data_IF_091665822938
#
_entry.id   IF_091665822938
#
_cell.length_a   1.000
_cell.length_b   1.000
_cell.length_c   1.000
_cell.angle_alpha   90.00
_cell.angle_beta   90.00
_cell.angle_gamma   90.00
#
_symmetry.space_group_name_H-M   'P 1'
#
loop_
_entity.id
_entity.type
_entity.pdbx_description
1 polymer ?
#
# COMPACT_ATOMS: atom_id res chain seq x y z
N UNK A 1 -24.81 7.11 -5.56
CA UNK A 1 -24.35 8.36 -4.69
C UNK A 1 -24.03 7.35 -3.21
N UNK A 2 -24.68 6.62 -2.79
CA UNK A 2 -24.42 6.28 -1.19
C UNK A 2 -23.18 5.12 -1.11
N UNK A 3 -22.78 4.32 -2.19
CA UNK A 3 -21.76 3.29 -1.68
C UNK A 3 -20.53 3.86 -1.51
N UNK A 4 -20.02 5.41 -2.34
CA UNK A 4 -19.15 5.82 -2.54
C UNK A 4 -18.54 6.92 -1.28
N UNK A 5 -19.49 6.90 -0.42
CA UNK A 5 -19.49 7.71 0.56
C UNK A 5 -19.19 6.79 1.97
N UNK A 6 -19.47 5.67 2.03
CA UNK A 6 -19.37 4.54 2.27
C UNK A 6 -17.91 4.03 2.46
N UNK A 7 -17.30 3.99 1.58
CA UNK A 7 -15.92 3.42 1.19
C UNK A 7 -14.82 4.35 1.82
N UNK A 8 -15.56 6.33 1.07
CA UNK A 8 -14.21 6.76 2.09
C UNK A 8 -14.38 7.07 3.40
N UNK A 9 -15.37 7.13 4.13
CA UNK A 9 -15.72 6.94 5.49
C UNK A 9 -14.58 5.81 6.40
N UNK A 10 -14.82 4.46 5.70
CA UNK A 10 -13.79 3.57 6.06
C UNK A 10 -12.71 3.75 5.92
N UNK A 11 -12.23 4.44 4.09
CA UNK A 11 -10.73 5.04 4.06
C UNK A 11 -9.82 5.98 4.98
N UNK A 12 -11.33 6.66 5.98
CA UNK A 12 -10.27 7.76 6.91
C UNK A 12 -9.49 7.02 8.39
N UNK A 13 -9.96 6.21 8.71
CA UNK A 13 -9.43 5.56 9.79
C UNK A 13 -8.35 4.56 8.87
N UNK A 14 -8.51 4.36 7.56
CA UNK A 14 -7.44 3.23 6.98
C UNK A 14 -6.23 4.76 6.93
N UNK A 15 -5.88 5.66 6.36
CA UNK A 15 -5.83 6.47 6.02
C UNK A 15 -4.31 6.65 6.99
N UNK A 16 -4.42 6.77 8.13
CA UNK A 16 -3.88 6.80 9.63
C UNK A 16 -2.59 5.19 9.66
N UNK A 17 -3.75 3.99 9.77
CA UNK A 17 -3.02 3.18 9.72
C UNK A 17 -2.26 2.57 8.61
N UNK A 18 -2.76 3.38 7.63
CA UNK A 18 -1.69 2.51 6.43
C UNK A 18 -0.16 3.80 6.85
N UNK A 19 -0.91 4.99 6.84
CA UNK A 19 0.49 6.15 7.04
C UNK A 19 1.94 5.33 7.72
N UNK A 20 1.05 4.73 9.04
CA UNK A 20 1.98 3.73 10.20
C UNK A 20 2.44 2.68 9.33
N UNK A 21 1.76 1.84 8.46
CA UNK A 21 2.53 0.69 7.61
C UNK A 21 3.65 1.29 6.80
N UNK A 22 3.34 2.38 6.01
CA UNK A 22 4.17 2.78 5.28
C UNK A 22 5.54 3.14 6.09
N UNK A 23 5.79 4.04 7.67
CA UNK A 23 6.68 3.91 8.37
C UNK A 23 7.35 2.14 8.84
N UNK A 24 6.53 1.46 9.04
CA UNK A 24 6.72 0.34 9.66
C UNK A 24 7.86 -0.52 8.76
N UNK A 25 7.26 -0.20 7.44
CA UNK A 25 8.07 -1.04 6.16
C UNK A 25 9.39 -0.60 6.51
N UNK A 26 9.70 1.22 6.01
CA UNK A 26 10.78 1.99 6.21
C UNK A 26 11.47 1.48 7.26
N UNK A 27 11.66 1.23 8.45
CA UNK A 27 12.11 0.70 9.61
C UNK A 27 12.51 -1.17 9.18
N UNK A 28 11.64 -1.69 8.87
CA UNK A 28 11.89 -3.05 8.13
C UNK A 28 12.93 -2.86 7.48
N UNK A 29 12.91 -1.90 6.28
CA UNK A 29 13.99 -1.85 5.17
C UNK A 29 15.52 -1.43 5.85
N UNK A 30 15.35 -0.90 6.55
CA UNK A 30 16.50 -0.23 7.34
C UNK A 30 17.19 -1.52 7.79
N UNK A 31 16.48 -2.57 9.16
CA UNK A 31 16.95 -3.46 9.75
C UNK A 31 17.35 -4.66 8.61
N UNK A 32 16.33 -4.70 7.40
CA UNK A 32 16.76 -6.06 6.84
C UNK A 32 18.30 -5.22 6.00
N UNK A 33 18.63 -3.83 5.71
CA UNK A 33 19.77 -3.64 5.16
C UNK A 33 21.03 -3.74 6.25
N UNK A 34 20.63 -3.45 7.16
CA UNK A 34 21.95 -3.89 8.39
C UNK A 34 21.93 -5.15 8.56
N UNK A 35 20.91 -6.30 8.52
CA UNK A 35 21.29 -7.40 8.93
C UNK A 35 21.92 -8.35 7.54
N UNK A 36 22.12 -7.24 6.17
CA UNK A 36 22.22 -8.16 5.12
C UNK A 36 24.10 -7.63 5.18
N UNK A 37 24.58 -6.91 6.01
CA UNK A 37 25.72 -6.97 6.53
C UNK A 37 26.23 -8.18 6.90
N UNK A 38 25.56 -9.25 7.82
CA UNK A 38 26.33 -10.12 8.79
C UNK A 38 26.04 -11.73 8.37
N UNK A 39 26.51 -12.45 7.81
CA UNK A 39 26.64 -13.40 6.89
C UNK A 39 25.68 -14.73 8.01
N UNK A 40 25.81 -14.56 9.23
CA UNK A 40 24.94 -15.45 10.22
C UNK A 40 23.41 -15.18 10.14
N UNK A 41 23.28 -13.71 9.80
CA UNK A 41 21.74 -13.09 10.48
C UNK A 41 21.12 -12.99 8.85
N UNK A 42 22.00 -12.90 7.85
CA UNK A 42 21.42 -12.79 6.11
C UNK A 42 19.94 -13.28 5.92
N UNK A 43 20.02 -14.17 6.09
CA UNK A 43 18.81 -15.54 6.11
C UNK A 43 17.60 -14.75 6.84
N UNK A 44 17.62 -14.14 7.90
CA UNK A 44 16.72 -13.54 8.18
C UNK A 44 16.27 -12.04 7.59
N UNK A 45 17.58 -11.29 7.62
CA UNK A 45 16.97 -10.02 6.68
C UNK A 45 16.69 -10.43 4.92
N UNK A 46 16.65 -11.87 4.73
CA UNK A 46 16.25 -11.72 2.93
C UNK A 46 14.66 -11.73 3.29
N UNK A 47 14.29 -12.59 4.80
CA UNK A 47 13.08 -12.74 4.60
C UNK A 47 12.33 -11.62 5.08
N UNK A 48 12.53 -10.87 5.67
CA UNK A 48 12.17 -9.33 6.66
C UNK A 48 12.26 -8.42 4.73
N UNK A 49 13.00 -8.58 4.25
CA UNK A 49 13.49 -7.66 2.84
C UNK A 49 12.02 -7.55 1.96
N UNK A 50 11.77 -9.15 1.71
CA UNK A 50 10.79 -10.14 0.89
C UNK A 50 9.02 -9.66 1.25
N UNK A 51 9.12 -9.61 2.88
CA UNK A 51 7.76 -9.43 3.48
C UNK A 51 7.67 -7.86 3.50
N UNK A 52 8.78 -7.29 3.45
CA UNK A 52 8.81 -5.31 3.10
C UNK A 52 8.45 -5.02 2.05
N UNK A 53 8.86 -5.31 1.01
CA UNK A 53 8.63 -5.08 -0.84
C UNK A 53 6.78 -5.95 -1.18
N UNK A 54 6.31 -7.38 0.06
CA UNK A 54 5.31 -7.26 -0.56
C UNK A 54 3.81 -6.50 0.31
N UNK A 55 4.73 -5.67 1.36
CA UNK A 55 3.56 -4.72 1.93
C UNK A 55 3.55 -3.71 1.62
N UNK A 56 4.95 -3.20 0.52
CA UNK A 56 4.98 -1.77 0.57
C UNK A 56 4.31 -1.95 -1.29
N UNK A 57 3.95 -3.11 -1.85
CA UNK A 57 2.95 -3.40 -3.21
C UNK A 57 1.66 -2.58 -2.92
N UNK A 58 1.38 -3.21 -1.47
CA UNK A 58 -0.18 -3.01 -1.61
C UNK A 58 -1.13 -1.73 -1.57
N UNK A 59 -0.51 -0.80 -1.15
CA UNK A 59 -0.77 0.59 -1.27
C UNK A 59 -0.97 1.25 -2.47
N UNK A 60 0.03 0.98 -3.41
CA UNK A 60 0.33 1.28 -5.24
C UNK A 60 -0.85 0.37 -5.86
N UNK A 61 -1.68 -0.77 -4.84
CA UNK A 61 -2.26 -1.75 -5.78
C UNK A 61 -3.73 -1.22 -5.30
N UNK A 62 -4.02 -1.04 -4.29
CA UNK A 62 -5.08 -0.28 -4.06
C UNK A 62 -5.78 0.80 -4.60
N UNK A 63 -4.72 1.82 -4.68
CA UNK A 63 -4.62 3.28 -5.16
C UNK A 63 -4.90 3.14 -7.07
N UNK A 64 -4.41 2.18 -7.45
CA UNK A 64 -4.56 1.75 -9.04
C UNK A 64 -5.85 1.08 -9.15
N UNK A 65 -6.23 -0.02 -8.14
CA UNK A 65 -7.44 0.07 -8.76
C UNK A 65 -8.78 0.45 -8.38
N UNK A 66 -8.55 1.28 -7.67
CA UNK A 66 -9.44 3.33 -7.23
C UNK A 66 -9.63 3.85 -8.22
N UNK A 67 -8.27 3.86 -8.83
CA UNK A 67 -8.29 5.02 -10.16
C UNK A 67 -8.92 4.33 -10.99
N UNK A 68 -8.91 2.87 -11.14
CA UNK A 68 -9.42 2.00 -12.69
C UNK A 68 -10.91 2.41 -12.55
N UNK A 69 -11.36 2.13 -11.49
CA UNK A 69 -12.74 2.03 -11.36
C UNK A 69 -13.13 3.70 -11.40
N UNK A 70 -12.45 4.50 -10.36
CA UNK A 70 -12.97 6.13 -10.46
C UNK A 70 -13.07 6.62 -12.25
N UNK A 71 -11.83 6.33 -12.93
CA UNK A 71 -11.89 6.21 -14.20
C UNK A 71 -12.62 6.00 -15.21
N UNK A 72 -13.58 4.97 -15.08
CA UNK A 72 -14.60 4.25 -15.68
C UNK A 72 -16.00 5.19 -15.84
N UNK A 73 -16.50 5.56 -14.46
CA UNK A 73 -17.31 6.48 -14.16
C UNK A 73 -17.51 7.08 -15.09
N UNK A 74 -16.29 8.06 -14.43
CA UNK A 74 -16.07 9.63 -15.35
C UNK A 74 -15.89 9.31 -16.30
N UNK A 75 -16.13 8.23 -17.33
CA UNK A 75 -16.32 8.04 -18.82
C UNK A 75 -17.43 8.19 -19.35
N UNK A 76 -18.49 7.40 -18.86
CA UNK A 76 -19.56 6.93 -18.55
C UNK A 76 -20.40 8.47 -19.02
N UNK A 77 -20.22 9.37 -17.67
CA UNK A 77 -20.79 10.11 -16.89
C UNK A 77 -20.66 11.68 -18.57
N UNK A 78 -19.20 11.55 -19.08
CA UNK A 78 -19.13 12.99 -20.15
C UNK A 78 -19.23 11.92 -21.36
N UNK A 79 -19.81 10.61 -21.76
CA UNK A 79 -19.90 10.35 -22.58
C UNK A 79 -21.63 10.42 -22.93
N UNK A 80 -22.14 11.29 -21.96
CA UNK A 80 -23.67 11.33 -21.89
C UNK A 80 -24.21 12.85 -21.77
N UNK A 81 -23.12 13.61 -22.85
CA UNK A 81 -23.48 14.89 -22.60
C UNK A 81 -23.11 15.49 -24.55
#
# INVERSE_FOLDING_TARGET
MKAINCTVKIIGHYKVINTINDFLIGICFLISSILFFYDSLKNIGIWLFILGILQLLIRPTIKLVHDFYLRKYLKAGYRNK
#
